data_IF_913109646694
#
_entry.id   IF_913109646694
#
_cell.length_a   1.000
_cell.length_b   1.000
_cell.length_c   1.000
_cell.angle_alpha   90.00
_cell.angle_beta   90.00
_cell.angle_gamma   90.00
#
_symmetry.space_group_name_H-M   'P 1'
#
loop_
_entity.id
_entity.type
_entity.pdbx_description
1 polymer ?
#
# COMPACT_ATOMS: atom_id res chain seq x y z
N UNK A 1 -17.29 13.28 26.17
CA UNK A 1 -16.29 13.94 25.34
C UNK A 1 -16.90 12.26 24.18
N UNK A 2 -17.73 12.95 22.86
CA UNK A 2 -17.55 12.17 21.79
C UNK A 2 -16.87 11.94 20.41
N UNK A 3 -15.85 11.29 20.00
CA UNK A 3 -15.12 11.57 19.31
C UNK A 3 -15.50 10.46 18.37
N UNK A 4 -15.78 11.74 17.21
CA UNK A 4 -15.89 10.69 15.69
C UNK A 4 -14.67 10.28 15.24
N UNK A 5 -14.56 8.98 14.38
CA UNK A 5 -14.08 8.42 13.94
C UNK A 5 -14.56 8.03 12.40
N UNK A 6 -13.96 8.41 11.30
CA UNK A 6 -13.98 8.28 9.53
C UNK A 6 -13.03 7.67 9.28
N UNK A 7 -13.00 6.34 8.23
CA UNK A 7 -12.53 6.05 7.78
C UNK A 7 -12.28 6.84 6.10
N UNK A 8 -11.23 7.25 5.74
CA UNK A 8 -11.51 7.68 4.53
C UNK A 8 -10.30 7.43 3.82
N UNK A 9 -10.51 7.53 2.10
CA UNK A 9 -9.37 6.97 1.40
C UNK A 9 -7.86 7.81 1.26
N UNK A 10 -6.70 7.68 0.73
CA UNK A 10 -5.43 7.67 1.17
C UNK A 10 -5.75 9.48 0.69
N UNK A 11 -5.89 9.35 -1.10
CA UNK A 11 -6.81 10.09 -2.15
C UNK A 11 -7.04 11.72 -1.27
N UNK A 12 -7.50 11.34 -0.38
CA UNK A 12 -8.71 12.36 0.18
C UNK A 12 -8.49 12.98 1.68
N UNK A 13 -6.98 12.37 1.78
CA UNK A 13 -6.19 13.27 3.04
C UNK A 13 -6.63 14.57 3.43
N UNK A 14 -5.70 15.20 2.04
CA UNK A 14 -5.75 17.00 2.17
C UNK A 14 -6.84 17.82 2.23
N UNK A 15 -8.23 17.14 2.00
CA UNK A 15 -9.45 17.87 1.86
C UNK A 15 -9.70 17.70 3.25
N UNK A 16 -9.61 16.53 4.43
CA UNK A 16 -10.15 16.60 5.97
C UNK A 16 -9.12 17.33 6.30
N UNK A 17 -7.90 17.15 6.41
CA UNK A 17 -6.93 17.92 6.61
C UNK A 17 -7.47 19.13 6.79
N UNK A 18 -7.66 19.58 5.69
CA UNK A 18 -8.12 21.43 6.20
C UNK A 18 -9.42 21.31 6.64
N UNK A 19 -10.20 20.51 6.57
CA UNK A 19 -11.74 20.63 7.21
C UNK A 19 -11.28 20.43 8.26
N UNK A 20 -10.50 19.84 8.85
CA UNK A 20 -10.43 19.52 10.53
C UNK A 20 -9.74 20.32 11.18
N UNK A 21 -9.18 21.10 10.42
CA UNK A 21 -7.85 22.13 11.13
C UNK A 21 -9.14 23.39 11.05
N UNK A 22 -10.17 23.58 9.90
CA UNK A 22 -11.18 24.51 10.33
C UNK A 22 -12.53 24.70 11.27
N UNK A 23 -12.29 23.11 11.41
CA UNK A 23 -13.01 22.55 12.76
C UNK A 23 -12.65 22.74 13.94
N UNK A 24 -11.18 23.04 14.29
CA UNK A 24 -10.45 22.73 15.47
C UNK A 24 -9.98 21.69 16.04
N UNK A 25 -10.45 20.36 14.69
CA UNK A 25 -10.56 19.14 15.07
C UNK A 25 -9.05 18.55 14.96
N UNK A 26 -9.23 17.57 15.73
CA UNK A 26 -7.64 16.62 16.25
C UNK A 26 -7.65 15.55 15.47
N UNK A 27 -6.56 15.02 14.52
CA UNK A 27 -6.40 14.26 13.72
C UNK A 27 -5.80 13.04 14.99
N UNK A 28 -6.51 12.19 15.41
CA UNK A 28 -5.57 11.08 16.65
C UNK A 28 -5.08 10.08 16.05
N UNK A 29 -5.30 8.98 14.98
CA UNK A 29 -4.99 8.02 14.29
C UNK A 29 -5.09 8.31 12.56
N UNK A 30 -3.73 7.94 11.97
CA UNK A 30 -3.35 7.38 10.84
C UNK A 30 -2.91 6.27 11.28
N UNK A 31 -4.06 5.59 10.21
CA UNK A 31 -3.88 4.30 10.01
C UNK A 31 -3.31 4.09 8.34
N UNK A 32 -1.86 3.82 8.29
CA UNK A 32 -1.60 3.39 7.21
C UNK A 32 -1.95 2.39 6.86
N UNK A 33 -2.81 2.22 5.87
CA UNK A 33 -3.38 0.97 4.94
C UNK A 33 -1.88 1.08 4.67
N UNK A 34 -1.77 -0.57 5.44
CA UNK A 34 -0.60 -1.81 4.70
C UNK A 34 -1.47 -2.09 3.47
N UNK A 35 -1.25 -1.51 2.18
CA UNK A 35 -2.02 -1.97 0.96
C UNK A 35 -1.66 -3.11 0.93
N UNK A 36 -2.89 -4.10 0.78
CA UNK A 36 -2.65 -5.63 0.81
C UNK A 36 -2.51 -5.69 -0.80
N UNK A 37 -0.95 -6.61 -1.40
CA UNK A 37 -0.88 -6.85 -2.38
C UNK A 37 -2.21 -7.74 -3.28
N UNK A 38 -2.54 -7.35 -4.82
CA UNK A 38 -3.13 -7.64 -5.23
C UNK A 38 -3.16 -8.57 -6.00
N UNK A 39 -4.44 -9.59 -6.12
CA UNK A 39 -4.18 -11.37 -6.46
C UNK A 39 -3.15 -11.60 -7.34
N UNK A 40 -2.32 -10.22 -8.45
CA UNK A 40 -1.20 -11.07 -9.03
C UNK A 40 -0.53 -10.92 -8.36
N UNK A 41 -0.16 -9.82 -7.46
CA UNK A 41 1.01 -9.99 -6.91
C UNK A 41 1.36 -11.16 -5.49
N UNK A 42 -0.11 -11.68 -5.20
CA UNK A 42 0.00 -12.97 -4.20
C UNK A 42 0.05 -14.19 -4.90
N UNK A 43 -0.69 -13.83 -6.46
CA UNK A 43 -0.21 -15.40 -7.02
C UNK A 43 1.75 -15.16 -7.16
N UNK A 44 1.53 -14.38 -7.70
CA UNK A 44 3.48 -14.38 -7.93
C UNK A 44 4.50 -14.70 -6.85
N UNK A 45 3.97 -14.24 -6.06
CA UNK A 45 5.01 -14.83 -4.62
C UNK A 45 4.39 -15.98 -4.07
N UNK A 46 3.36 -16.95 -4.53
CA UNK A 46 2.86 -18.53 -4.05
C UNK A 46 3.85 -18.81 -5.31
N UNK A 47 4.18 -18.84 -6.36
CA UNK A 47 4.81 -18.78 -7.53
C UNK A 47 6.56 -19.14 -7.08
N UNK A 48 6.90 -18.44 -6.77
CA UNK A 48 8.19 -17.91 -6.81
C UNK A 48 8.41 -18.41 -5.14
N UNK A 49 7.85 -18.86 -3.98
CA UNK A 49 7.88 -19.62 -2.99
C UNK A 49 7.60 -21.41 -3.18
N UNK A 50 6.94 -21.49 -4.49
CA UNK A 50 7.00 -22.61 -5.20
C UNK A 50 8.09 -23.29 -5.79
N UNK A 51 8.83 -22.83 -6.37
CA UNK A 51 10.35 -22.80 -7.20
C UNK A 51 9.84 -22.65 -8.66
N UNK A 52 8.93 -22.22 -8.97
CA UNK A 52 8.25 -22.06 -10.02
C UNK A 52 9.01 -21.31 -10.94
N UNK A 53 9.45 -20.23 -10.83
CA UNK A 53 10.16 -18.76 -11.19
C UNK A 53 11.91 -19.46 -11.98
N UNK A 54 12.02 -18.79 -12.36
CA UNK A 54 13.55 -19.01 -12.90
C UNK A 54 14.39 -18.14 -12.56
N UNK A 55 15.15 -19.31 -11.92
CA UNK A 55 16.97 -18.73 -11.56
C UNK A 55 17.27 -17.50 -12.39
N UNK A 56 17.89 -16.75 -11.70
CA UNK A 56 19.29 -15.78 -12.75
C UNK A 56 20.44 -16.57 -12.07
N UNK A 57 20.85 -17.09 -13.63
CA UNK A 57 22.18 -17.77 -13.55
C UNK A 57 23.49 -17.49 -14.16
N UNK A 58 23.04 -15.51 -15.00
CA UNK A 58 24.06 -14.53 -14.86
C UNK A 58 23.32 -13.21 -14.86
N UNK A 59 23.52 -12.14 -14.59
CA UNK A 59 23.06 -11.05 -14.28
C UNK A 59 23.24 -10.22 -15.39
N UNK A 60 24.05 -10.15 -16.36
CA UNK A 60 24.44 -9.41 -17.37
C UNK A 60 23.21 -10.13 -18.46
N UNK A 61 23.12 -11.22 -18.75
CA UNK A 61 22.00 -11.93 -19.76
C UNK A 61 20.96 -11.90 -19.11
N UNK A 62 20.18 -11.63 -17.94
CA UNK A 62 19.20 -11.46 -17.34
C UNK A 62 18.81 -9.70 -18.01
N UNK A 63 19.72 -9.07 -18.09
CA UNK A 63 19.55 -7.72 -18.13
C UNK A 63 18.75 -7.22 -19.65
N UNK A 64 19.85 -8.48 -20.25
CA UNK A 64 19.31 -8.10 -21.89
C UNK A 64 18.31 -8.92 -22.49
N UNK A 65 17.57 -9.43 -21.17
CA UNK A 65 16.61 -10.78 -21.75
C UNK A 65 15.50 -9.79 -21.13
N UNK A 66 15.39 -8.60 -20.38
CA UNK A 66 14.41 -7.90 -19.99
C UNK A 66 13.78 -7.15 -21.62
#
# INVERSE_FOLDING_TARGET
>A
MTTLTIEIPDKDRDLFEQLTQRLNGKIVNVMESEAEPNNITKKAITEARAGKTQKIEDLDAFFQSL
#
